data_IF_414633546078
#
_entry.id   IF_414633546078
#
_cell.length_a   1.000
_cell.length_b   1.000
_cell.length_c   1.000
_cell.angle_alpha   90.00
_cell.angle_beta   90.00
_cell.angle_gamma   90.00
#
_symmetry.space_group_name_H-M   'P 1'
#
loop_
_entity.id
_entity.type
_entity.pdbx_description
1 polymer ?
#
# COMPACT_ATOMS: atom_id res chain seq x y z
N UNK A 1 -7.17 13.84 3.47
CA UNK A 1 -6.40 13.10 2.39
C UNK A 1 -5.52 13.33 1.17
N UNK A 2 -5.73 14.40 0.34
CA UNK A 2 -5.47 15.37 -1.17
C UNK A 2 -3.91 15.15 -1.14
N UNK A 3 -3.71 15.97 0.33
CA UNK A 3 -2.45 16.95 0.42
C UNK A 3 -1.53 16.00 1.30
N UNK A 4 -1.54 14.99 1.65
CA UNK A 4 -1.30 14.12 2.71
C UNK A 4 0.32 13.90 1.87
N UNK A 5 1.68 13.48 2.50
CA UNK A 5 2.94 13.47 1.96
C UNK A 5 2.50 11.74 2.27
N UNK A 6 1.93 11.16 2.90
CA UNK A 6 1.84 9.84 3.30
C UNK A 6 0.98 8.85 2.02
N UNK A 7 1.67 7.82 1.61
CA UNK A 7 0.71 6.44 0.97
C UNK A 7 -0.14 5.80 1.35
N UNK A 8 -1.31 6.19 1.01
CA UNK A 8 -2.73 5.91 1.46
C UNK A 8 -3.16 5.01 0.90
N UNK A 9 -3.86 3.67 0.85
CA UNK A 9 -4.68 2.88 0.35
C UNK A 9 -5.34 2.00 0.88
N UNK A 10 -6.78 1.50 0.70
CA UNK A 10 -8.08 1.30 1.50
C UNK A 10 -8.19 -0.59 0.33
N UNK A 11 -8.43 -1.35 1.13
CA UNK A 11 -8.40 -2.47 0.60
C UNK A 11 -9.53 -3.39 1.26
N UNK A 12 -10.78 -4.11 0.59
CA UNK A 12 -11.25 -4.97 0.79
C UNK A 12 -10.70 -6.00 1.86
N UNK A 13 -11.84 -6.85 2.05
CA UNK A 13 -11.12 -8.36 3.03
C UNK A 13 -10.48 -9.56 2.04
N UNK A 14 -10.87 -9.31 0.67
CA UNK A 14 -10.35 -9.90 -0.28
C UNK A 14 -8.99 -9.70 -0.41
N UNK A 15 -8.43 -8.56 -0.33
CA UNK A 15 -6.58 -7.67 -0.73
C UNK A 15 -7.42 -6.96 -2.25
N UNK A 16 -8.61 -6.21 -2.85
CA UNK A 16 -8.77 -5.24 -3.19
C UNK A 16 -8.72 -4.42 -2.89
N UNK A 17 -8.15 -3.27 -4.02
CA UNK A 17 -7.94 -1.93 -4.06
C UNK A 17 -9.19 -1.37 -4.04
N UNK A 18 -9.86 -0.41 -3.15
CA UNK A 18 -11.02 0.60 -2.80
C UNK A 18 -10.95 1.88 -3.20
N UNK A 19 -9.43 1.80 -2.77
CA UNK A 19 -8.90 3.73 -2.75
C UNK A 19 -7.31 3.66 -2.84
N UNK A 20 -6.54 4.51 -3.46
CA UNK A 20 -5.79 4.76 -3.24
C UNK A 20 -5.42 6.66 -3.38
N UNK A 21 -4.46 7.43 -2.18
CA UNK A 21 -4.37 8.71 -2.79
C UNK A 21 -3.75 8.85 -3.70
N UNK A 22 -3.46 10.45 -4.33
CA UNK A 22 -2.85 10.94 -4.84
C UNK A 22 -1.44 10.59 -4.63
N UNK A 23 -0.90 10.50 -3.61
CA UNK A 23 0.35 10.45 -2.99
C UNK A 23 0.98 9.08 -3.88
N UNK A 24 0.41 8.23 -3.48
CA UNK A 24 0.26 6.50 -4.03
C UNK A 24 0.19 6.64 -5.59
N UNK A 25 -0.67 7.45 -6.68
CA UNK A 25 -0.46 7.67 -8.05
C UNK A 25 0.71 8.24 -8.17
N UNK A 26 1.70 9.34 -7.31
CA UNK A 26 2.50 9.25 -8.31
C UNK A 26 4.01 8.90 -7.98
N UNK A 27 3.92 7.87 -7.03
CA UNK A 27 4.56 6.95 -6.30
C UNK A 27 4.94 5.92 -7.29
N UNK A 28 3.84 5.32 -7.92
CA UNK A 28 3.91 3.79 -8.48
C UNK A 28 3.96 4.24 -10.07
N UNK A 29 3.41 5.90 -10.37
CA UNK A 29 3.15 5.87 -11.58
C UNK A 29 1.77 5.44 -12.15
N UNK A 30 0.59 5.73 -11.66
CA UNK A 30 -0.44 4.78 -11.71
C UNK A 30 -1.91 5.94 -11.56
N UNK A 31 -2.71 5.47 -12.07
CA UNK A 31 -4.15 5.89 -12.02
C UNK A 31 -5.38 4.60 -10.87
N UNK A 32 -6.15 5.91 -9.68
CA UNK A 32 -6.82 5.23 -8.70
C UNK A 32 -7.51 4.33 -9.65
N UNK A 33 -8.30 4.43 -10.75
CA UNK A 33 -8.67 3.97 -11.86
C UNK A 33 -8.46 2.47 -12.24
N UNK A 34 -7.02 2.52 -13.17
CA UNK A 34 -6.33 1.62 -12.36
C UNK A 34 -6.15 0.49 -11.48
N UNK A 35 -6.15 0.82 -10.38
CA UNK A 35 -5.81 -0.17 -9.41
C UNK A 35 -7.34 -0.47 -8.65
N UNK A 36 -8.45 0.01 -8.87
CA UNK A 36 -9.46 -0.13 -8.52
C UNK A 36 -10.25 -1.79 -8.95
N UNK A 37 -10.22 -2.73 -7.75
CA UNK A 37 -10.90 -3.98 -8.04
C UNK A 37 -9.47 -5.22 -7.97
N UNK A 38 -8.40 -4.21 -8.27
CA UNK A 38 -6.91 -5.33 -8.52
C UNK A 38 -6.33 -5.59 -7.24
N UNK A 39 -5.65 -6.74 -6.93
CA UNK A 39 -4.77 -7.22 -5.82
C UNK A 39 -3.25 -6.76 -5.77
N UNK A 40 -2.74 -6.88 -4.89
CA UNK A 40 -1.47 -6.75 -5.05
C UNK A 40 -0.97 -7.85 -6.10
N UNK A 41 -1.19 -9.17 -6.36
CA UNK A 41 -0.35 -9.76 -7.10
C UNK A 41 -0.51 -9.66 -8.77
N UNK A 42 -1.42 -8.56 -8.87
CA UNK A 42 -1.73 -7.96 -10.39
C UNK A 42 -0.85 -6.68 -10.80
N UNK A 43 -0.02 -6.44 -9.62
CA UNK A 43 0.72 -4.65 -9.23
C UNK A 43 2.19 -4.88 -9.01
N UNK A 44 2.75 -6.30 -8.00
CA UNK A 44 3.47 -6.49 -7.62
C UNK A 44 4.36 -7.63 -8.11
N UNK A 45 5.25 -8.04 -7.82
CA UNK A 45 5.95 -9.46 -7.85
C UNK A 45 5.38 -9.91 -6.96
N UNK A 46 5.29 -11.64 -7.45
CA UNK A 46 4.87 -12.52 -5.80
C UNK A 46 5.45 -12.53 -4.38
N UNK A 47 6.58 -11.97 -4.65
CA UNK A 47 7.39 -12.05 -3.36
C UNK A 47 7.04 -10.90 -2.35
N UNK A 48 6.64 -9.76 -3.15
CA UNK A 48 5.99 -8.77 -2.60
C UNK A 48 4.59 -8.55 -2.03
N UNK A 49 3.27 -9.25 -3.17
CA UNK A 49 2.82 -9.27 -3.16
C UNK A 49 2.05 -10.55 -2.14
N UNK A 50 2.56 -11.37 -1.59
CA UNK A 50 2.94 -12.38 -0.16
C UNK A 50 2.96 -11.56 0.76
N UNK A 51 4.20 -10.76 0.97
CA UNK A 51 4.93 -9.99 2.01
C UNK A 51 3.51 -9.22 2.23
N UNK A 52 2.89 -8.29 1.45
CA UNK A 52 2.07 -7.61 1.70
C UNK A 52 0.45 -7.69 2.13
N UNK A 53 -0.23 -9.06 1.43
CA UNK A 53 -1.09 -9.88 1.47
C UNK A 53 -0.80 -10.35 2.82
N UNK A 54 0.09 -10.98 3.20
CA UNK A 54 0.33 -11.34 4.62
C UNK A 54 0.38 -10.34 6.03
N UNK A 55 0.79 -9.15 5.76
CA UNK A 55 0.51 -8.05 6.53
C UNK A 55 -0.89 -7.53 6.68
N UNK A 56 -1.39 -7.37 5.63
CA UNK A 56 -3.03 -7.35 5.63
C UNK A 56 -3.93 -8.66 6.41
N UNK A 57 -3.27 -9.66 6.66
CA UNK A 57 -4.14 -10.66 7.01
C UNK A 57 -4.13 -10.46 8.51
N UNK A 58 -2.78 -10.62 8.71
CA UNK A 58 -2.68 -9.61 10.20
C UNK A 58 -3.20 -9.05 10.79
N UNK A 59 -3.89 -7.90 10.15
CA UNK A 59 -4.86 -6.95 10.67
C UNK A 59 -5.58 -7.54 10.53
N UNK A 60 -6.58 -8.08 9.90
CA UNK A 60 -7.73 -8.23 9.49
C UNK A 60 -7.89 -9.37 10.86
N UNK A 61 -7.10 -10.39 11.28
CA UNK A 61 -7.09 -11.53 12.26
C UNK A 61 -7.14 -10.33 13.65
N UNK A 62 -5.54 -9.63 13.91
CA UNK A 62 -5.94 -8.88 15.28
C UNK A 62 -6.99 -7.61 15.51
N UNK A 63 -7.41 -7.67 14.08
CA UNK A 63 -8.39 -6.01 14.83
C UNK A 63 -7.54 -4.63 15.25
N UNK A 64 -6.60 -4.81 14.90
CA UNK A 64 -5.71 -4.08 15.19
C UNK A 64 -5.09 -3.03 14.46
N UNK A 65 -4.75 -2.21 14.23
CA UNK A 65 -3.91 -1.46 13.50
C UNK A 65 -2.42 -1.48 13.25
N UNK A 66 -1.68 -2.14 12.08
CA UNK A 66 -0.02 -2.41 12.16
C UNK A 66 0.27 -1.11 11.63
N UNK A 67 0.60 -0.22 12.35
CA UNK A 67 2.22 0.68 12.46
C UNK A 67 3.36 0.21 11.63
N UNK A 68 3.83 -0.07 10.78
CA UNK A 68 5.00 -0.66 10.19
C UNK A 68 6.17 0.80 9.51
N UNK A 69 6.73 0.42 9.85
CA UNK A 69 8.20 1.35 9.28
C UNK A 69 8.37 0.87 8.29
N UNK A 70 8.35 1.26 6.77
CA UNK A 70 8.53 1.31 5.70
C UNK A 70 10.07 2.09 5.22
N UNK A 71 11.39 1.46 5.15
CA UNK A 71 12.38 2.18 4.59
C UNK A 71 12.50 1.70 3.02
N UNK A 72 12.72 3.11 2.39
CA UNK A 72 12.52 2.75 0.90
C UNK A 72 13.62 3.41 0.71
N UNK A 73 13.91 2.89 -0.54
CA UNK A 73 15.56 4.04 -1.25
C UNK A 73 14.90 5.07 -2.06
N UNK A 74 15.22 6.11 -2.38
CA UNK A 74 14.65 6.59 -3.11
C UNK A 74 15.57 8.42 -3.16
N UNK A 75 15.73 8.18 -4.70
CA UNK A 75 16.93 9.22 -5.12
C UNK A 75 18.34 9.18 -4.45
N UNK A 76 18.60 7.70 -4.03
CA UNK A 76 19.94 7.53 -3.82
C UNK A 76 20.20 7.99 -2.50
N UNK A 77 19.10 8.16 -1.43
CA UNK A 77 18.71 8.33 0.10
C UNK A 77 17.51 7.50 0.69
N UNK A 78 17.92 7.41 1.87
CA UNK A 78 17.10 6.17 2.77
C UNK A 78 15.62 7.07 3.23
N UNK A 79 14.84 6.69 3.40
CA UNK A 79 13.37 7.75 3.17
C UNK A 79 13.16 6.64 4.52
N UNK A 80 12.52 6.91 5.69
CA UNK A 80 11.71 5.95 6.48
C UNK A 80 10.07 6.98 6.56
N UNK A 81 9.29 5.88 5.84
CA UNK A 81 7.69 6.41 5.31
C UNK A 81 7.12 5.38 6.93
N UNK A 82 6.25 6.13 7.80
CA UNK A 82 4.93 5.66 8.47
C UNK A 82 4.12 5.24 7.63
N UNK A 83 3.75 3.21 7.92
CA UNK A 83 2.38 2.96 7.37
C UNK A 83 1.66 2.98 8.62
N UNK A 84 0.25 3.34 8.69
CA UNK A 84 -0.56 3.43 9.70
C UNK A 84 -1.96 2.81 9.00
#
# INVERSE_FOLDING_TARGET
>A
MENSTAVIFIKDTEGRFLFINPQFEKLFNITNEQFKGKTDYDLFDPEIADAVRENDRQVLTSLAPLEAEEVVMQDGELHTYMSV
#
